data_IF_365706688381
#
_entry.id   IF_365706688381
#
_cell.length_a   1.000
_cell.length_b   1.000
_cell.length_c   1.000
_cell.angle_alpha   90.00
_cell.angle_beta   90.00
_cell.angle_gamma   90.00
#
_symmetry.space_group_name_H-M   'P 1'
#
loop_
_entity.id
_entity.type
_entity.pdbx_description
1 polymer ?
#
# COMPACT_ATOMS: atom_id res chain seq x y z
N UNK A 1 12.52 8.26 19.91
CA UNK A 1 11.75 8.83 18.73
C UNK A 1 12.20 8.20 17.76
N UNK A 2 10.76 7.11 17.41
CA UNK A 2 11.67 6.18 15.61
C UNK A 2 11.60 7.12 15.05
N UNK A 3 11.84 6.39 13.68
CA UNK A 3 11.97 7.13 12.41
C UNK A 3 10.64 7.33 12.12
N UNK A 4 9.76 6.54 12.20
CA UNK A 4 8.40 7.13 11.69
C UNK A 4 7.49 8.30 12.46
N UNK A 5 7.78 8.21 13.29
CA UNK A 5 7.55 9.39 13.99
C UNK A 5 8.36 10.59 13.50
N UNK A 6 9.40 10.71 12.96
CA UNK A 6 9.90 12.01 12.22
C UNK A 6 9.00 12.49 11.16
N UNK A 7 8.72 11.50 10.27
CA UNK A 7 8.20 11.39 8.92
C UNK A 7 6.37 12.14 9.23
N UNK A 8 6.19 11.64 10.03
CA UNK A 8 4.62 12.04 10.85
C UNK A 8 4.64 13.58 11.41
N UNK A 9 6.13 14.16 11.80
CA UNK A 9 5.73 15.56 12.23
C UNK A 9 6.22 16.22 10.85
N UNK A 10 7.03 16.25 9.81
CA UNK A 10 7.13 16.84 8.86
C UNK A 10 6.34 16.88 7.41
N UNK A 11 5.27 16.09 7.86
CA UNK A 11 3.88 16.14 6.67
C UNK A 11 3.26 17.04 7.09
N UNK A 12 3.02 17.45 8.90
CA UNK A 12 2.18 18.76 9.01
C UNK A 12 2.73 19.81 8.44
N UNK A 13 3.44 20.35 8.13
CA UNK A 13 4.07 21.33 8.03
C UNK A 13 4.62 21.81 6.73
N UNK A 14 4.16 21.44 5.65
CA UNK A 14 4.41 22.12 4.13
C UNK A 14 3.33 21.39 3.10
N UNK A 15 2.53 22.09 2.50
CA UNK A 15 2.56 22.13 0.94
C UNK A 15 1.23 21.05 1.01
N UNK A 16 -0.31 21.72 2.08
CA UNK A 16 -1.32 20.91 1.99
C UNK A 16 -2.31 21.22 0.69
N UNK A 17 -1.92 21.89 -0.81
CA UNK A 17 -2.63 22.36 -1.37
C UNK A 17 -2.73 21.44 -2.72
N UNK A 18 -1.38 20.47 -3.34
CA UNK A 18 -1.30 20.03 -4.39
C UNK A 18 -1.96 18.38 -4.75
N UNK A 19 -1.73 18.43 -3.07
CA UNK A 19 -1.49 16.52 -2.55
C UNK A 19 -2.90 15.93 -3.28
N UNK A 20 -4.14 17.05 -2.88
CA UNK A 20 -5.40 16.19 -2.92
C UNK A 20 -6.11 16.12 -4.20
N UNK A 21 -5.18 16.92 -5.08
CA UNK A 21 -5.48 16.57 -6.57
C UNK A 21 -5.50 15.84 -7.56
N UNK A 22 -3.99 15.35 -6.85
CA UNK A 22 -2.84 14.44 -7.37
C UNK A 22 -3.46 12.76 -7.15
N UNK A 23 -4.03 12.79 -5.57
CA UNK A 23 -4.60 11.70 -4.60
C UNK A 23 -6.14 11.43 -5.59
N UNK A 24 -6.84 12.40 -5.87
CA UNK A 24 -8.04 11.97 -6.47
C UNK A 24 -7.91 11.50 -8.00
N UNK A 25 -7.28 11.82 -8.85
CA UNK A 25 -6.97 11.12 -9.64
C UNK A 25 -5.98 10.30 -10.01
N UNK A 26 -5.30 9.59 -9.22
CA UNK A 26 -4.88 8.15 -9.12
C UNK A 26 -5.92 7.31 -8.80
N UNK A 27 -6.83 7.83 -7.64
CA UNK A 27 -7.63 6.91 -7.03
C UNK A 27 -8.66 6.62 -8.07
N UNK A 28 -9.25 7.51 -8.97
CA UNK A 28 -10.07 7.49 -9.75
C UNK A 28 -9.57 6.52 -10.83
N UNK A 29 -8.37 6.39 -11.34
CA UNK A 29 -7.36 5.85 -12.10
C UNK A 29 -7.41 4.02 -11.64
N UNK A 30 -7.87 3.52 -10.53
CA UNK A 30 -6.99 2.46 -10.17
C UNK A 30 -8.16 1.54 -10.72
N UNK A 31 -9.32 1.89 -10.94
CA UNK A 31 -10.55 1.43 -11.75
C UNK A 31 -10.52 -0.19 -12.81
N UNK A 32 -9.24 -0.57 -12.85
CA UNK A 32 -8.91 -1.81 -13.67
C UNK A 32 -7.67 -2.50 -13.35
N UNK A 33 -7.33 -2.22 -12.20
CA UNK A 33 -5.67 -3.10 -11.85
C UNK A 33 -5.37 -3.22 -10.38
N UNK A 34 -6.11 -4.26 -10.18
CA UNK A 34 -6.08 -4.82 -8.73
C UNK A 34 -5.18 -6.10 -9.05
N UNK A 35 -4.05 -6.22 -9.79
CA UNK A 35 -3.20 -7.58 -9.67
C UNK A 35 -2.86 -7.43 -8.74
N UNK A 36 -3.00 -8.33 -7.84
CA UNK A 36 -2.46 -8.91 -6.50
C UNK A 36 -1.15 -9.09 -6.52
N UNK A 37 -0.20 -7.97 -6.22
CA UNK A 37 1.26 -8.21 -5.94
C UNK A 37 1.55 -8.89 -4.61
N UNK A 38 1.62 -10.07 -4.83
CA UNK A 38 2.45 -11.04 -3.58
C UNK A 38 3.15 -10.15 -2.84
N UNK A 39 3.26 -10.18 -2.00
CA UNK A 39 3.85 -10.14 -0.64
C UNK A 39 4.84 -11.18 -0.54
N UNK A 40 5.68 -11.06 -1.23
CA UNK A 40 7.16 -12.03 -1.77
C UNK A 40 7.76 -12.50 -0.23
N UNK A 41 7.96 -12.32 0.80
CA UNK A 41 9.01 -12.66 1.75
C UNK A 41 9.89 -13.40 0.79
N UNK A 42 10.94 -12.93 0.49
CA UNK A 42 12.33 -13.75 -0.06
C UNK A 42 12.93 -14.77 0.91
N UNK A 43 12.51 -15.78 0.80
CA UNK A 43 13.01 -17.15 1.43
C UNK A 43 14.60 -16.71 0.60
N UNK A 44 15.52 -16.27 1.33
CA UNK A 44 17.01 -16.61 0.96
C UNK A 44 17.66 -16.97 1.87
N UNK A 45 17.76 -18.41 2.15
CA UNK A 45 18.92 -18.90 2.87
C UNK A 45 19.05 -20.67 3.67
N UNK A 46 19.83 -21.19 1.90
CA UNK A 46 19.74 -21.91 1.75
C UNK A 46 20.74 -22.61 1.17
N UNK A 47 21.91 -22.00 1.12
CA UNK A 47 23.15 -22.28 0.50
C UNK A 47 24.36 -21.84 0.86
N UNK A 48 24.58 -22.19 1.80
CA UNK A 48 26.17 -21.87 2.58
C UNK A 48 26.28 -22.86 3.71
N UNK A 49 25.80 -24.01 3.55
CA UNK A 49 26.46 -25.17 4.79
C UNK A 49 26.25 -26.09 3.81
N UNK A 50 28.05 -26.67 3.28
CA UNK A 50 28.27 -27.87 2.96
C UNK A 50 29.69 -27.29 1.98
N UNK A 51 31.16 -26.67 2.90
CA UNK A 51 32.41 -27.30 2.05
C UNK A 51 32.92 -27.44 3.24
N UNK A 52 33.37 -28.51 3.19
CA UNK A 52 33.77 -29.66 4.45
C UNK A 52 35.04 -29.90 4.26
N UNK A 53 36.12 -28.78 4.10
CA UNK A 53 37.32 -28.67 4.23
C UNK A 53 38.47 -27.94 4.82
N UNK A 54 37.77 -27.29 5.86
CA UNK A 54 38.72 -26.61 6.93
C UNK A 54 38.04 -26.90 8.72
N UNK A 55 38.77 -27.46 9.07
CA UNK A 55 38.46 -28.39 10.42
C UNK A 55 38.77 -27.20 11.64
N UNK A 56 38.48 -26.33 11.48
CA UNK A 56 38.92 -24.90 12.26
C UNK A 56 38.30 -26.13 13.72
N UNK A 57 39.30 -25.57 14.88
CA UNK A 57 38.75 -26.24 16.46
C UNK A 57 37.42 -25.28 16.95
N UNK A 58 36.25 -26.08 17.15
CA UNK A 58 35.30 -25.49 18.03
C UNK A 58 35.09 -24.56 19.18
N UNK A 59 37.06 -24.03 19.74
CA UNK A 59 37.39 -23.91 20.81
C UNK A 59 37.40 -22.07 20.71
N UNK A 60 37.73 -21.83 18.81
CA UNK A 60 37.53 -20.58 18.70
C UNK A 60 36.35 -19.29 19.00
N UNK A 61 35.12 -19.98 19.17
CA UNK A 61 34.08 -18.94 18.92
C UNK A 61 34.10 -18.92 20.84
N UNK A 62 34.18 -19.29 21.96
CA UNK A 62 34.86 -19.87 23.58
C UNK A 62 34.98 -17.91 24.00
N UNK A 63 35.12 -17.14 23.23
CA UNK A 63 35.64 -15.57 23.64
C UNK A 63 34.04 -14.70 23.17
N UNK A 64 33.66 -14.78 24.47
CA UNK A 64 32.91 -13.32 24.15
C UNK A 64 33.48 -12.08 24.06
N UNK A 65 33.70 -11.75 22.58
CA UNK A 65 33.76 -10.57 22.03
C UNK A 65 31.94 -10.42 21.30
N UNK A 66 31.49 -9.94 22.12
CA UNK A 66 29.99 -9.05 22.03
C UNK A 66 30.94 -8.09 21.87
N UNK A 67 30.97 -7.20 20.12
CA UNK A 67 30.71 -5.95 20.07
C UNK A 67 29.64 -5.40 20.69
N UNK A 68 30.42 -4.01 21.22
CA UNK A 68 29.57 -2.96 21.91
C UNK A 68 28.46 -2.54 20.58
N UNK A 69 27.27 -3.15 20.95
CA UNK A 69 25.87 -3.22 19.91
C UNK A 69 25.85 -2.12 18.53
N UNK A 70 26.44 -2.30 17.43
CA UNK A 70 26.48 -1.62 16.71
C UNK A 70 25.08 -0.24 16.73
N UNK A 71 25.29 0.80 16.00
CA UNK A 71 23.64 1.37 15.98
C UNK A 71 22.77 1.11 15.11
N UNK A 72 23.45 0.17 14.08
CA UNK A 72 22.44 -0.59 13.06
C UNK A 72 21.46 -1.55 13.96
N UNK A 73 22.52 -2.34 15.30
CA UNK A 73 21.53 -3.53 15.49
C UNK A 73 20.61 -3.18 16.58
N UNK A 74 20.43 -2.08 17.19
CA UNK A 74 19.26 -0.98 17.62
C UNK A 74 18.35 -1.12 16.64
N UNK A 75 18.57 -0.10 15.00
CA UNK A 75 17.92 0.12 14.29
C UNK A 75 17.17 -1.50 13.64
N UNK A 76 17.77 -2.22 13.54
CA UNK A 76 17.43 -3.66 13.24
C UNK A 76 16.16 -4.10 14.07
N UNK A 77 16.79 -4.12 15.39
CA UNK A 77 15.72 -4.64 17.07
C UNK A 77 14.66 -3.56 16.87
N UNK A 78 14.55 -2.72 16.54
CA UNK A 78 13.55 -1.65 16.30
C UNK A 78 12.52 -2.14 15.35
N UNK A 79 13.06 -1.93 14.02
CA UNK A 79 12.00 -2.49 13.05
C UNK A 79 11.63 -4.02 13.05
N UNK A 80 12.32 -4.80 13.92
CA UNK A 80 11.83 -6.25 14.15
C UNK A 80 10.35 -5.67 15.15
N UNK A 81 10.81 -5.44 16.47
CA UNK A 81 9.98 -5.21 17.01
C UNK A 81 8.62 -4.65 16.50
N UNK A 82 8.73 -3.43 15.85
CA UNK A 82 7.55 -2.56 14.99
C UNK A 82 6.77 -3.43 14.32
N UNK A 83 7.51 -4.59 13.65
CA UNK A 83 6.94 -5.51 12.89
C UNK A 83 6.03 -6.64 13.22
N UNK A 84 6.59 -6.74 13.97
CA UNK A 84 6.33 -8.15 15.20
C UNK A 84 4.69 -7.67 16.27
N UNK A 85 4.98 -6.51 16.91
CA UNK A 85 3.80 -5.72 17.11
C UNK A 85 2.68 -5.52 16.21
N UNK A 86 3.27 -4.97 14.96
CA UNK A 86 1.66 -5.24 13.57
C UNK A 86 1.70 -6.27 13.54
N UNK A 87 2.33 -7.48 13.65
CA UNK A 87 1.56 -8.66 13.38
C UNK A 87 0.51 -8.97 14.50
N UNK A 88 1.15 -8.49 15.27
CA UNK A 88 0.54 -9.70 16.88
C UNK A 88 -0.96 -8.53 16.99
N UNK A 89 -0.89 -7.39 16.39
CA UNK A 89 -1.97 -6.59 16.32
C UNK A 89 -2.91 -6.97 15.52
N UNK A 90 -2.70 -7.20 14.53
CA UNK A 90 -3.75 -7.71 13.10
C UNK A 90 -3.84 -9.44 13.42
N UNK A 91 -3.78 -10.13 13.96
CA UNK A 91 -3.75 -11.81 15.05
C UNK A 91 -5.09 -11.16 16.26
N UNK A 92 -4.88 -10.25 16.81
CA UNK A 92 -5.39 -9.98 17.84
C UNK A 92 -6.86 -9.29 17.48
N UNK A 93 -7.14 -9.31 16.11
CA UNK A 93 -8.45 -8.70 15.99
C UNK A 93 -9.33 -9.63 15.27
N UNK A 94 -8.42 -10.76 14.57
CA UNK A 94 -8.75 -11.87 13.27
C UNK A 94 -9.36 -12.69 14.58
N UNK A 95 -8.84 -12.85 15.48
CA UNK A 95 -9.15 -13.92 16.77
C UNK A 95 -10.15 -13.35 17.32
N UNK A 96 -10.75 -12.22 17.36
CA UNK A 96 -12.29 -11.58 17.65
C UNK A 96 -13.25 -11.79 16.49
N UNK A 97 -12.96 -11.53 15.79
CA UNK A 97 -13.92 -11.25 14.36
C UNK A 97 -14.16 -12.24 13.47
N UNK A 98 -15.26 -12.77 13.47
CA UNK A 98 -15.67 -14.19 12.49
C UNK A 98 -15.56 -13.62 11.01
N UNK A 99 -14.92 -14.04 9.76
CA UNK A 99 -14.70 -13.61 9.12
C UNK A 99 -15.65 -14.59 7.93
N UNK A 100 -16.77 -14.12 6.98
CA UNK A 100 -17.58 -15.23 6.21
C UNK A 100 -16.72 -15.06 5.10
N UNK A 101 -16.00 -16.15 4.27
CA UNK A 101 -15.57 -16.29 3.20
C UNK A 101 -16.62 -16.24 2.02
N UNK A 102 -16.67 -15.34 1.45
CA UNK A 102 -17.80 -14.85 0.55
C UNK A 102 -18.18 -14.08 -0.46
N UNK A 103 -17.20 -14.12 -1.88
CA UNK A 103 -16.68 -12.74 -2.50
C UNK A 103 -18.04 -12.31 -3.30
N UNK A 104 -18.87 -13.15 -3.63
CA UNK A 104 -20.37 -12.75 -4.22
C UNK A 104 -21.20 -12.29 -2.83
N UNK A 105 -21.46 -12.10 -1.33
CA UNK A 105 -22.38 -11.44 -0.63
C UNK A 105 -21.46 -9.96 -0.26
N UNK A 106 -22.52 -8.97 -0.53
CA UNK A 106 -21.75 -7.63 -0.46
C UNK A 106 -21.84 -7.49 1.09
N UNK A 107 -22.35 -7.91 2.37
CA UNK A 107 -22.24 -7.73 3.48
C UNK A 107 -21.22 -8.60 4.22
N UNK A 108 -20.85 -9.92 3.83
CA UNK A 108 -19.43 -9.94 3.76
C UNK A 108 -18.14 -9.34 3.39
N UNK A 109 -18.76 -8.71 2.15
CA UNK A 109 -17.09 -7.98 1.78
C UNK A 109 -17.45 -7.25 2.53
N UNK A 110 -18.37 -6.31 2.95
CA UNK A 110 -18.22 -4.95 3.76
C UNK A 110 -17.66 -5.27 5.08
N UNK A 111 -18.14 -6.22 5.99
CA UNK A 111 -17.66 -6.94 7.18
C UNK A 111 -15.99 -7.02 7.17
N UNK A 112 -15.31 -7.83 5.74
CA UNK A 112 -14.28 -8.25 5.87
C UNK A 112 -13.44 -6.54 5.54
N UNK A 113 -13.86 -5.87 4.31
CA UNK A 113 -13.17 -4.17 4.92
C UNK A 113 -13.38 -3.75 5.64
N UNK A 114 -14.09 -3.60 6.81
CA UNK A 114 -14.24 -3.14 8.30
C UNK A 114 -13.03 -3.73 9.02
N UNK A 115 -12.96 -5.13 9.01
CA UNK A 115 -12.29 -6.33 9.56
C UNK A 115 -10.72 -5.40 9.59
N UNK A 116 -10.50 -5.45 8.25
CA UNK A 116 -9.21 -5.05 7.40
C UNK A 116 -9.19 -3.53 7.97
N UNK A 117 -9.83 -2.38 7.65
CA UNK A 117 -9.65 -1.21 8.02
C UNK A 117 -9.44 -1.03 9.31
N UNK A 118 -9.91 -1.86 10.55
CA UNK A 118 -9.62 -2.07 11.85
C UNK A 118 -8.10 -2.33 12.27
N UNK A 119 -8.09 -3.31 11.37
CA UNK A 119 -6.46 -3.94 11.11
C UNK A 119 -5.41 -3.05 11.41
N UNK A 120 -5.89 -2.07 10.41
CA UNK A 120 -4.89 -1.45 9.41
C UNK A 120 -4.72 0.07 10.64
N UNK A 121 -5.94 0.56 11.05
CA UNK A 121 -5.41 2.06 12.01
C UNK A 121 -5.15 1.27 13.11
N UNK A 122 -5.58 -0.49 13.86
CA UNK A 122 -4.75 -0.04 15.02
C UNK A 122 -3.16 -0.90 14.93
N UNK A 123 -2.69 -1.12 13.99
CA UNK A 123 -1.71 -1.52 13.77
C UNK A 123 -0.88 -0.09 13.30
N UNK A 124 -1.37 1.34 12.99
CA UNK A 124 -1.03 1.74 12.40
C UNK A 124 -0.08 1.97 10.79
N UNK A 125 -1.01 1.44 10.06
CA UNK A 125 -0.70 0.40 8.50
C UNK A 125 -1.23 2.36 7.62
N UNK A 126 -0.60 2.50 6.96
CA UNK A 126 -0.76 3.32 5.70
C UNK A 126 -2.42 2.91 5.01
N UNK A 127 -3.23 3.64 5.22
CA UNK A 127 -4.52 3.96 4.06
C UNK A 127 -3.82 3.28 2.38
N UNK A 128 -4.34 3.11 1.64
CA UNK A 128 -4.22 2.71 0.26
C UNK A 128 -3.60 4.43 -0.51
N UNK A 129 -4.75 5.55 0.06
CA UNK A 129 -4.73 6.75 -0.35
C UNK A 129 -3.05 7.31 0.32
N UNK A 130 -2.98 7.01 1.72
CA UNK A 130 -1.60 7.36 2.71
C UNK A 130 -0.35 7.18 1.57
N UNK A 131 -0.20 5.45 1.29
CA UNK A 131 0.66 5.33 0.49
C UNK A 131 1.31 5.74 -0.89
N UNK A 132 0.03 5.92 -1.44
CA UNK A 132 0.11 6.72 -2.58
C UNK A 132 0.87 7.97 -2.57
N UNK A 133 0.32 9.05 -1.51
CA UNK A 133 0.87 9.90 -1.17
C UNK A 133 2.17 10.07 -0.63
N UNK A 134 2.39 9.03 0.17
CA UNK A 134 4.04 8.73 0.45
C UNK A 134 4.93 8.17 -1.00
N UNK A 135 4.00 7.60 -1.06
CA UNK A 135 5.36 7.43 -2.67
C UNK A 135 5.39 8.49 -3.41
N UNK A 136 4.31 9.52 -4.00
CA UNK A 136 4.89 10.84 -4.15
C UNK A 136 5.79 11.83 -3.50
N UNK A 137 5.56 12.13 -2.60
CA UNK A 137 6.83 12.84 -1.89
C UNK A 137 7.89 12.13 -1.68
N UNK A 138 8.17 11.10 -1.47
CA UNK A 138 9.46 10.57 -1.80
C UNK A 138 10.05 10.26 -3.30
N UNK A 139 9.17 10.30 -3.99
CA UNK A 139 9.46 10.38 -5.53
C UNK A 139 9.67 11.86 -6.10
N UNK A 140 9.53 12.93 -5.15
CA UNK A 140 9.33 14.47 -5.94
C UNK A 140 9.62 15.25 -5.11
N UNK A 141 10.21 15.04 -3.88
CA UNK A 141 10.67 16.48 -2.93
C UNK A 141 11.39 17.37 -3.26
N UNK A 142 12.48 16.81 -4.16
CA UNK A 142 13.97 17.40 -4.34
C UNK A 142 13.27 18.47 -6.16
N UNK A 143 12.32 18.18 -6.07
CA UNK A 143 11.65 18.59 -7.78
C UNK A 143 10.81 19.87 -7.46
N UNK A 144 11.45 21.22 -7.86
CA UNK A 144 11.50 22.44 -7.22
C UNK A 144 10.08 22.83 -8.79
N UNK A 145 10.44 22.32 -9.73
CA UNK A 145 9.09 23.26 -10.63
C UNK A 145 8.24 22.26 -10.99
N UNK A 146 6.85 22.91 -11.14
CA UNK A 146 5.79 22.05 -11.44
C UNK A 146 5.41 21.08 -12.70
N UNK A 147 6.53 21.80 -13.74
CA UNK A 147 6.70 20.62 -15.49
C UNK A 147 7.19 19.24 -14.60
N UNK A 148 8.31 18.96 -14.39
CA UNK A 148 9.10 18.24 -14.07
C UNK A 148 8.82 17.25 -12.60
N UNK A 149 7.80 17.80 -11.97
CA UNK A 149 6.85 17.26 -11.08
C UNK A 149 5.67 16.65 -11.55
N UNK A 150 4.73 16.90 -12.74
CA UNK A 150 3.64 16.31 -13.11
C UNK A 150 4.31 15.43 -14.53
N UNK A 151 5.52 15.43 -14.82
CA UNK A 151 6.11 13.98 -15.39
C UNK A 151 6.69 12.82 -14.64
N UNK A 152 7.01 13.32 -12.97
CA UNK A 152 7.41 12.63 -12.33
C UNK A 152 6.24 11.98 -11.94
N UNK A 153 4.85 12.35 -12.09
CA UNK A 153 3.20 11.35 -11.61
C UNK A 153 3.68 10.89 -12.72
N UNK A 154 3.37 11.18 -13.85
CA UNK A 154 3.29 10.62 -14.99
C UNK A 154 4.28 8.61 -15.14
N UNK A 155 5.38 9.20 -14.72
CA UNK A 155 5.87 8.18 -14.78
C UNK A 155 5.88 7.34 -13.13
N UNK A 156 5.34 7.34 -12.67
CA UNK A 156 4.46 6.75 -11.24
C UNK A 156 3.40 5.94 -11.68
N UNK A 157 2.30 6.84 -12.15
CA UNK A 157 1.33 6.26 -12.67
C UNK A 157 1.61 4.99 -13.97
N UNK A 158 2.71 4.75 -14.83
CA UNK A 158 3.03 4.55 -16.08
C UNK A 158 3.41 3.35 -15.25
N UNK A 159 4.62 3.36 -13.70
CA UNK A 159 5.07 2.30 -13.42
C UNK A 159 4.32 1.40 -12.69
N UNK A 160 3.13 2.00 -12.36
CA UNK A 160 2.13 1.28 -11.62
C UNK A 160 1.26 0.30 -12.54
N UNK A 161 0.94 0.79 -13.45
CA UNK A 161 0.79 -0.28 -14.63
C UNK A 161 -1.23 0.74 -14.84
N UNK A 162 -1.12 2.02 -14.27
CA UNK A 162 -2.37 2.94 -14.55
C UNK A 162 -2.67 2.86 -15.25
N UNK A 163 -3.82 3.56 -16.50
CA UNK A 163 -4.04 4.20 -17.32
C UNK A 163 -4.76 5.43 -17.46
N UNK A 164 -4.33 6.31 -18.08
CA UNK A 164 -4.62 7.89 -18.26
C UNK A 164 -6.38 7.94 -19.01
N UNK A 165 -7.40 7.31 -18.84
CA UNK A 165 -8.34 6.81 -19.84
C UNK A 165 -8.85 8.37 -19.99
N UNK A 166 -9.10 9.34 -19.34
CA UNK A 166 -9.33 10.12 -19.17
C UNK A 166 -8.70 10.95 -19.70
N UNK A 167 -7.80 11.49 -20.24
CA UNK A 167 -6.66 11.97 -20.54
C UNK A 167 -6.33 13.41 -19.86
N UNK A 168 -6.35 13.37 -18.47
CA UNK A 168 -6.20 14.29 -17.33
C UNK A 168 -4.86 14.39 -17.30
N UNK A 169 -3.77 13.38 -17.92
CA UNK A 169 -2.27 14.34 -17.84
C UNK A 169 -1.90 15.31 -19.31
N UNK A 170 -2.54 14.87 -19.96
CA UNK A 170 -2.80 16.25 -21.02
C UNK A 170 -3.19 17.31 -20.71
N UNK A 171 -4.45 16.90 -20.19
CA UNK A 171 -5.40 18.14 -19.50
C UNK A 171 -4.67 19.18 -18.39
N UNK A 172 -3.69 18.61 -17.52
CA UNK A 172 -2.84 19.04 -16.64
C UNK A 172 -1.82 19.86 -17.52
N UNK A 173 -1.37 19.46 -18.19
CA UNK A 173 0.34 19.81 -19.36
C UNK A 173 -0.33 21.48 -19.73
N UNK A 174 -1.64 20.72 -20.40
CA UNK A 174 -1.93 22.40 -21.22
C UNK A 174 -2.58 23.57 -19.81
N UNK A 175 -2.73 23.19 -18.95
CA UNK A 175 -3.31 23.91 -17.71
C UNK A 175 -2.06 24.46 -16.93
N UNK A 176 -1.11 23.82 -16.63
CA UNK A 176 0.49 24.29 -16.29
C UNK A 176 0.95 25.33 -17.77
N UNK A 177 0.79 24.56 -19.38
CA UNK A 177 1.24 25.64 -20.27
C UNK A 177 0.73 26.90 -20.11
N UNK A 178 -1.08 27.24 -20.22
CA UNK A 178 -1.25 28.49 -19.90
C UNK A 178 -0.45 29.09 -18.81
N UNK A 179 -0.48 28.89 -17.56
CA UNK A 179 -0.06 29.27 -16.51
C UNK A 179 1.65 29.77 -16.75
N UNK A 180 2.72 29.17 -16.93
CA UNK A 180 3.72 29.40 -17.60
C UNK A 180 3.47 30.35 -18.22
N UNK A 181 2.70 30.48 -19.53
CA UNK A 181 3.02 31.65 -20.49
C UNK A 181 2.13 32.74 -20.10
N UNK A 182 1.53 33.12 -19.04
CA UNK A 182 1.08 33.84 -18.14
C UNK A 182 2.20 34.76 -17.54
N UNK A 183 2.44 33.85 -16.58
CA UNK A 183 3.61 34.35 -15.78
C UNK A 183 5.31 34.95 -16.56
N UNK A 184 5.50 33.88 -17.70
CA UNK A 184 6.21 34.36 -18.72
C UNK A 184 7.98 33.46 -18.22
N UNK A 185 7.43 32.34 -17.42
CA UNK A 185 8.79 31.48 -17.09
C UNK A 185 8.12 29.85 -16.25
N UNK A 186 9.26 29.10 -15.50
CA UNK A 186 8.54 27.95 -15.55
C UNK A 186 8.07 28.58 -14.04
N UNK A 187 6.64 27.68 -14.07
CA UNK A 187 6.18 27.84 -12.28
C UNK A 187 6.73 26.87 -11.32
N UNK A 188 7.34 27.85 -10.15
CA UNK A 188 7.75 26.63 -9.10
C UNK A 188 7.16 26.53 -8.42
N UNK A 189 6.73 25.11 -7.63
CA UNK A 189 6.23 24.18 -6.23
C UNK A 189 5.94 25.09 -5.70
N UNK A 190 7.00 26.47 -5.13
CA UNK A 190 6.88 27.23 -3.81
C UNK A 190 6.01 28.58 -4.29
N UNK A 191 5.97 28.76 -5.97
CA UNK A 191 5.33 30.20 -6.03
C UNK A 191 3.70 29.87 -5.65
N UNK A 192 3.05 30.62 -4.21
CA UNK A 192 2.20 30.81 -4.32
C UNK A 192 1.31 31.31 -4.92
N UNK A 193 1.65 32.63 -5.86
CA UNK A 193 0.88 32.92 -6.91
C UNK A 193 0.62 32.60 -8.32
N UNK A 194 1.44 32.09 -8.42
CA UNK A 194 1.47 30.96 -10.14
C UNK A 194 0.93 29.51 -9.37
N UNK A 195 1.09 28.94 -8.24
CA UNK A 195 0.14 27.52 -7.86
C UNK A 195 -1.45 28.18 -7.69
N UNK A 196 -1.28 28.97 -7.41
CA UNK A 196 -3.12 29.65 -7.55
C UNK A 196 -3.61 29.96 -8.47
N UNK A 197 -2.88 30.12 -9.41
CA UNK A 197 -3.22 30.32 -11.26
C UNK A 197 -3.51 29.09 -11.75
N UNK A 198 -2.76 28.11 -11.28
CA UNK A 198 -2.68 26.37 -11.68
C UNK A 198 -3.88 25.58 -10.94
N UNK A 199 -4.17 26.18 -9.43
CA UNK A 199 -5.36 25.33 -8.68
C UNK A 199 -6.66 26.08 -9.88
N UNK A 200 -6.60 27.35 -10.20
CA UNK A 200 -7.83 27.39 -11.14
C UNK A 200 -8.28 26.66 -11.99
N UNK A 201 -7.09 27.24 -13.29
CA UNK A 201 -7.30 26.34 -14.16
C UNK A 201 -7.58 24.43 -13.89
N UNK A 202 -6.99 24.29 -13.01
CA UNK A 202 -7.39 22.80 -12.18
C UNK A 202 -8.89 22.77 -12.10
N UNK A 203 -9.34 23.55 -11.39
CA UNK A 203 -11.01 23.47 -10.88
C UNK A 203 -11.65 23.24 -12.02
N UNK A 204 -11.37 23.84 -13.30
CA UNK A 204 -12.25 23.81 -14.26
C UNK A 204 -12.03 22.90 -15.66
N UNK A 205 -10.90 22.30 -15.38
CA UNK A 205 -10.71 20.80 -15.44
C UNK A 205 -10.99 19.62 -14.96
N UNK A 206 -11.35 19.82 -13.13
CA UNK A 206 -12.22 18.86 -12.56
C UNK A 206 -13.54 19.22 -12.59
N UNK A 207 -14.14 20.17 -13.28
CA UNK A 207 -15.69 20.83 -13.24
C UNK A 207 -15.98 19.44 -14.59
N UNK A 208 -15.45 20.05 -15.34
CA UNK A 208 -15.39 19.30 -17.06
C UNK A 208 -15.79 17.88 -16.96
N UNK A 209 -14.79 16.94 -15.67
CA UNK A 209 -14.84 15.73 -15.42
C UNK A 209 -15.30 15.23 -14.65
N UNK A 210 -16.44 16.30 -13.95
CA UNK A 210 -17.81 15.68 -12.84
C UNK A 210 -16.66 15.47 -11.61
N UNK A 211 -15.23 15.41 -11.67
CA UNK A 211 -14.33 14.94 -10.24
C UNK A 211 -14.63 16.18 -9.47
N UNK A 212 -15.08 15.76 -8.00
CA UNK A 212 -15.60 16.47 -6.75
C UNK A 212 -14.60 16.25 -5.57
N UNK A 213 -13.51 17.16 -5.06
CA UNK A 213 -12.95 16.94 -4.26
C UNK A 213 -13.38 16.07 -2.78
N UNK A 214 -14.72 16.60 -2.76
CA UNK A 214 -16.05 16.39 -1.68
C UNK A 214 -16.06 14.96 -1.55
N UNK A 215 -15.81 14.09 -2.89
CA UNK A 215 -16.08 12.35 -3.04
C UNK A 215 -15.00 11.92 -2.99
N UNK A 216 -13.81 12.13 -2.18
CA UNK A 216 -12.59 11.30 -2.20
C UNK A 216 -12.84 10.58 -1.41
N UNK A 217 -13.66 10.78 -0.21
CA UNK A 217 -13.47 9.84 0.76
C UNK A 217 -14.36 8.33 0.82
N UNK A 218 -15.62 8.77 -0.57
CA UNK A 218 -16.32 7.78 -1.06
C UNK A 218 -15.34 6.68 -2.47
N UNK A 219 -14.39 7.38 -2.91
CA UNK A 219 -13.36 6.77 -3.43
C UNK A 219 -12.82 5.68 -2.99
N UNK A 220 -12.45 6.59 -2.11
CA UNK A 220 -11.60 5.83 -0.71
C UNK A 220 -12.29 4.35 -0.38
N UNK A 221 -13.61 4.22 0.16
CA UNK A 221 -14.13 3.63 0.33
C UNK A 221 -14.55 2.30 -0.38
N UNK A 222 -15.03 2.89 -1.83
CA UNK A 222 -15.39 1.93 -3.28
C UNK A 222 -13.96 1.19 -2.73
N UNK A 223 -12.65 1.61 -3.21
CA UNK A 223 -11.55 1.42 -3.49
C UNK A 223 -11.25 0.10 -2.63
N UNK A 224 -11.50 0.21 -1.35
CA UNK A 224 -11.56 -0.76 0.13
C UNK A 224 -11.96 -2.19 0.20
N UNK A 225 -13.72 -1.46 -0.82
CA UNK A 225 -14.37 -2.54 -1.25
C UNK A 225 -13.77 -3.78 -2.21
N UNK A 226 -13.41 -3.28 -3.20
CA UNK A 226 -13.26 -4.06 -4.44
C UNK A 226 -11.79 -4.89 -3.62
N UNK A 227 -10.79 -4.03 -2.94
CA UNK A 227 -9.64 -4.86 -2.29
C UNK A 227 -10.19 -6.08 -1.76
N UNK A 228 -11.05 -5.38 -0.61
CA UNK A 228 -11.77 -7.22 0.26
C UNK A 228 -12.59 -7.96 -0.90
N UNK A 229 -13.31 -7.60 -1.77
CA UNK A 229 -13.70 -8.71 -2.63
C UNK A 229 -12.76 -9.56 -3.36
N UNK A 230 -11.27 -9.03 -3.91
CA UNK A 230 -10.35 -9.49 -4.56
C UNK A 230 -9.55 -10.27 -3.49
N UNK A 231 -9.31 -10.33 -2.06
CA UNK A 231 -8.85 -11.03 -0.98
C UNK A 231 -9.56 -12.03 -0.83
N UNK A 232 -11.18 -11.72 -0.62
CA UNK A 232 -12.38 -12.71 -0.17
C UNK A 232 -11.97 -13.85 -1.48
N UNK A 233 -11.44 -13.66 -3.09
CA UNK A 233 -11.56 -14.20 -4.03
C UNK A 233 -10.56 -15.06 -3.78
N UNK A 234 -9.36 -14.40 -3.57
CA UNK A 234 -8.21 -15.38 -3.43
C UNK A 234 -7.98 -16.50 -2.33
N UNK A 235 -8.78 -16.08 -0.96
CA UNK A 235 -8.93 -16.51 0.11
C UNK A 235 -10.08 -17.98 0.27
N UNK A 236 -10.77 -17.67 -0.72
CA UNK A 236 -11.60 -18.73 -1.43
C UNK A 236 -10.77 -19.75 -2.01
N UNK A 237 -10.09 -19.27 -2.91
CA UNK A 237 -9.60 -20.24 -4.03
C UNK A 237 -8.47 -20.41 -3.34
N UNK A 238 -7.88 -20.08 -2.66
CA UNK A 238 -6.77 -21.13 -1.62
C UNK A 238 -7.57 -21.88 -0.83
N UNK A 239 -8.53 -21.80 0.28
CA UNK A 239 -9.29 -22.99 0.54
C UNK A 239 -9.57 -23.62 -0.02
N UNK A 240 -10.62 -23.50 -1.12
CA UNK A 240 -10.59 -24.72 -1.71
C UNK A 240 -9.16 -25.76 -2.36
N UNK A 241 -8.52 -24.82 -3.12
CA UNK A 241 -7.33 -25.79 -3.43
C UNK A 241 -6.46 -26.80 -2.45
N UNK A 242 -6.45 -26.24 -1.34
CA UNK A 242 -6.40 -27.08 0.32
C UNK A 242 -7.19 -28.08 0.32
N UNK A 243 -8.65 -27.50 0.31
CA UNK A 243 -9.18 -28.70 0.37
C UNK A 243 -9.17 -29.88 -0.44
N UNK A 244 -8.97 -29.65 -1.47
CA UNK A 244 -8.83 -30.10 -2.92
C UNK A 244 -7.76 -31.35 -3.01
N UNK A 245 -6.53 -30.76 -2.57
CA UNK A 245 -5.57 -31.12 -2.00
C UNK A 245 -5.92 -32.57 -0.78
N UNK A 246 -6.53 -31.84 0.09
CA UNK A 246 -6.10 -32.68 1.20
C UNK A 246 -7.09 -34.07 0.97
N UNK A 247 -8.43 -33.81 -0.29
CA UNK A 247 -9.42 -35.16 -0.64
C UNK A 247 -8.61 -36.11 -1.60
N UNK A 248 -7.62 -35.64 -1.82
CA UNK A 248 -6.37 -36.89 -2.95
C UNK A 248 -5.89 -37.60 -2.14
N UNK A 249 -5.78 -37.25 -0.23
CA UNK A 249 -5.29 -38.70 0.36
C UNK A 249 -6.23 -39.75 1.07
N UNK A 250 -6.15 -41.02 0.79
CA UNK A 250 -6.74 -41.87 0.91
C UNK A 250 -7.85 -41.76 2.50
N UNK A 251 -6.89 -41.79 3.37
CA UNK A 251 -7.64 -41.15 4.64
C UNK A 251 -8.59 -39.96 4.68
N UNK A 252 -9.20 -39.47 3.81
CA UNK A 252 -9.74 -38.33 3.81
C UNK A 252 -11.03 -38.37 2.62
N UNK A 253 -10.96 -39.38 1.92
CA UNK A 253 -11.79 -39.68 0.42
C UNK A 253 -13.51 -39.16 0.97
N UNK A 254 -13.74 -40.05 1.85
CA UNK A 254 -14.97 -40.67 2.61
C UNK A 254 -15.56 -39.09 2.76
N UNK A 255 -15.20 -38.20 3.63
CA UNK A 255 -15.58 -37.08 3.98
C UNK A 255 -16.14 -35.78 3.75
N UNK A 256 -17.22 -35.61 4.60
CA UNK A 256 -18.05 -34.50 4.10
C UNK A 256 -16.88 -32.98 3.44
N UNK A 257 -17.71 -32.44 2.00
CA UNK A 257 -16.80 -31.43 1.59
C UNK A 257 -17.22 -29.96 2.55
N UNK A 258 -16.59 -29.28 3.33
CA UNK A 258 -16.96 -28.29 4.14
C UNK A 258 -17.28 -27.10 2.94
N UNK A 259 -18.44 -26.43 3.15
CA UNK A 259 -18.67 -25.39 2.54
C UNK A 259 -17.42 -24.27 3.02
N UNK A 260 -16.92 -23.64 2.32
CA UNK A 260 -15.83 -22.37 2.01
C UNK A 260 -16.22 -21.17 3.47
N UNK A 261 -18.31 -21.07 2.98
CA UNK A 261 -18.49 -20.07 3.81
C UNK A 261 -18.48 -20.55 5.45
N UNK A 262 -18.29 -22.12 5.99
CA UNK A 262 -18.15 -22.10 7.18
C UNK A 262 -16.85 -22.38 7.78
N UNK A 263 -16.25 -22.05 7.40
CA UNK A 263 -15.00 -21.88 7.75
C UNK A 263 -14.70 -20.67 8.59
N UNK A 264 -13.81 -20.94 9.88
CA UNK A 264 -13.27 -19.35 10.78
C UNK A 264 -12.32 -19.96 10.75
N UNK A 265 -11.39 -18.58 10.27
CA UNK A 265 -10.13 -18.45 10.53
C UNK A 265 -9.70 -18.41 11.99
N UNK A 266 -9.94 -18.45 12.55
CA UNK A 266 -9.80 -18.29 14.49
C UNK A 266 -9.75 -19.29 14.84
N UNK A 267 -10.06 -20.57 14.05
CA UNK A 267 -9.79 -22.16 14.52
C UNK A 267 -8.01 -22.49 14.30
N UNK A 268 -7.72 -21.77 13.19
CA UNK A 268 -6.01 -21.47 12.19
C UNK A 268 -5.12 -20.44 13.56
N UNK A 269 -5.75 -19.71 14.11
CA UNK A 269 -4.92 -18.88 14.67
C UNK A 269 -4.67 -18.26 16.04
#
# INVERSE_FOLDING_TARGET
MSFSSRLLSRSKQATPFLLSISDLRILVSIHPFISCRRISIPLYGSQAILNQQLAFPVRYYAKETAPAGLKGDEMLKDIFRDIKQKFETAIGVLRKEKITIDPEDPAAVSQYAKVMKTIREKASLFSESQRIQCTIEEETQDIPDARTYFLKLQEIRTKRGLSDELGVEAMTMDALEKVEKEIKQPLMRNDKKGMALLMAEFDKVNKKLGIRREDLPKYEEELELKIAKAQLEELKKDAVEAMETQRKREEFKDEKVVDVRALDIRNFL
#
